data_IF_658771839059
#
_entry.id   IF_658771839059
#
_cell.length_a   1.000
_cell.length_b   1.000
_cell.length_c   1.000
_cell.angle_alpha   90.00
_cell.angle_beta   90.00
_cell.angle_gamma   90.00
#
_symmetry.space_group_name_H-M   'P 1'
#
loop_
_entity.id
_entity.type
_entity.pdbx_description
1 polymer ?
#
# COMPACT_ATOMS: atom_id res chain seq x y z
N UNK A 1 16.85 8.30 2.31
CA UNK A 1 16.76 8.71 0.94
C UNK A 1 15.75 7.97 -0.14
N UNK A 2 15.13 8.91 -0.44
CA UNK A 2 13.39 9.09 -0.77
C UNK A 2 13.50 9.06 -2.64
N UNK A 3 14.72 8.33 -3.01
CA UNK A 3 14.67 8.03 -4.63
C UNK A 3 14.89 9.41 -5.07
N UNK A 4 15.31 10.33 -4.21
CA UNK A 4 16.14 11.59 -5.20
C UNK A 4 17.06 11.53 -6.16
N UNK A 5 17.35 12.03 -7.25
CA UNK A 5 18.33 12.15 -7.92
C UNK A 5 19.14 13.17 -7.84
N UNK A 6 18.45 13.92 -6.58
CA UNK A 6 19.47 15.93 -6.45
C UNK A 6 19.45 15.30 -4.82
N UNK A 7 20.79 15.77 -4.59
CA UNK A 7 21.26 15.86 -3.94
C UNK A 7 21.45 17.63 -2.76
N UNK A 8 20.95 17.38 -1.62
CA UNK A 8 21.00 18.97 -1.38
C UNK A 8 22.23 18.94 0.03
N UNK A 9 22.70 19.94 -0.58
CA UNK A 9 24.49 20.32 0.69
C UNK A 9 23.97 21.21 2.09
N UNK A 10 24.70 20.20 3.19
CA UNK A 10 23.70 20.19 3.87
C UNK A 10 24.69 21.68 4.74
N UNK A 11 25.37 22.29 3.79
CA UNK A 11 26.28 23.57 3.92
C UNK A 11 25.74 24.85 3.48
N UNK A 12 25.64 24.41 1.87
CA UNK A 12 25.64 25.68 1.25
C UNK A 12 23.74 25.63 0.88
N UNK A 13 23.68 24.71 1.37
CA UNK A 13 21.83 24.16 0.41
C UNK A 13 21.44 23.92 -1.02
N UNK A 14 22.49 24.40 -1.94
CA UNK A 14 22.61 24.12 -3.09
C UNK A 14 21.83 22.18 -3.23
N UNK A 15 21.31 22.59 -3.82
CA UNK A 15 20.62 21.05 -4.88
C UNK A 15 21.89 20.73 -5.79
N UNK A 16 21.93 19.22 -5.93
CA UNK A 16 23.36 18.61 -6.60
C UNK A 16 22.69 17.61 -7.57
N UNK A 17 22.67 17.69 -8.85
CA UNK A 17 22.16 15.89 -9.35
C UNK A 17 23.52 15.25 -8.72
N UNK A 18 23.08 13.70 -9.32
CA UNK A 18 24.07 12.70 -8.63
C UNK A 18 24.97 12.86 -9.65
N UNK A 19 24.58 12.68 -11.05
CA UNK A 19 26.43 12.57 -11.46
C UNK A 19 27.13 13.37 -11.49
N UNK A 20 26.65 14.80 -10.91
CA UNK A 20 28.31 15.64 -10.37
C UNK A 20 28.87 15.19 -9.23
N UNK A 21 27.79 14.56 -8.37
CA UNK A 21 28.04 14.28 -6.87
C UNK A 21 28.73 12.80 -7.06
N UNK A 22 28.37 12.12 -8.29
CA UNK A 22 29.24 11.00 -8.01
C UNK A 22 31.15 10.89 -8.70
N UNK A 23 31.03 12.34 -9.56
CA UNK A 23 32.39 12.57 -10.25
C UNK A 23 33.15 13.13 -8.95
N UNK A 24 32.55 14.14 -8.11
CA UNK A 24 33.35 14.46 -6.75
C UNK A 24 33.19 13.76 -5.75
N UNK A 25 32.52 12.82 -5.30
CA UNK A 25 32.57 12.04 -4.75
C UNK A 25 33.84 10.56 -4.60
N UNK A 26 34.46 10.84 -3.68
CA UNK A 26 35.29 9.67 -3.67
C UNK A 26 35.19 8.29 -2.98
N UNK A 27 34.34 7.90 -3.57
CA UNK A 27 33.23 6.57 -3.33
C UNK A 27 34.39 5.76 -3.89
N UNK A 28 35.02 4.37 -3.63
CA UNK A 28 34.81 3.30 -4.12
C UNK A 28 33.92 2.88 -5.33
N UNK A 29 34.42 1.58 -5.73
CA UNK A 29 33.56 1.17 -7.08
C UNK A 29 32.80 0.34 -6.54
N UNK A 30 32.51 -0.51 -5.29
CA UNK A 30 31.68 -1.39 -4.89
C UNK A 30 30.60 -0.05 -4.22
N UNK A 31 31.20 0.74 -3.59
CA UNK A 31 30.05 2.38 -2.87
C UNK A 31 29.55 2.50 -3.59
N UNK A 32 30.09 2.90 -5.03
CA UNK A 32 29.02 3.73 -5.92
C UNK A 32 28.38 2.56 -6.26
N UNK A 33 28.66 1.01 -6.84
CA UNK A 33 27.70 0.15 -7.39
C UNK A 33 26.15 0.05 -6.14
N UNK A 34 26.72 -0.26 -4.87
CA UNK A 34 25.57 -0.22 -4.14
C UNK A 34 25.06 0.98 -4.16
N UNK A 35 25.15 2.36 -4.34
CA UNK A 35 24.38 3.39 -4.48
C UNK A 35 23.63 3.35 -5.37
N UNK A 36 23.57 3.13 -6.31
CA UNK A 36 23.37 3.35 -8.02
C UNK A 36 21.98 2.42 -8.29
N UNK A 37 22.52 0.90 -7.33
CA UNK A 37 21.24 0.01 -7.12
C UNK A 37 20.67 0.88 -6.30
N UNK A 38 20.42 0.99 -4.89
CA UNK A 38 20.26 1.78 -4.14
C UNK A 38 18.77 2.98 -4.66
N UNK A 39 19.88 4.06 -5.43
CA UNK A 39 19.13 4.85 -6.55
C UNK A 39 18.00 4.40 -7.44
N UNK A 40 18.58 3.24 -8.31
CA UNK A 40 17.66 3.08 -9.06
C UNK A 40 16.52 2.26 -8.66
N UNK A 41 16.54 1.51 -7.57
CA UNK A 41 15.62 0.74 -6.96
C UNK A 41 14.41 1.68 -6.01
N UNK A 42 15.23 2.86 -5.54
CA UNK A 42 13.90 3.55 -5.25
C UNK A 42 13.56 4.95 -6.53
N UNK A 43 14.41 4.79 -7.60
CA UNK A 43 13.33 5.91 -8.70
C UNK A 43 12.10 4.93 -9.25
N UNK A 44 12.33 3.37 -9.51
CA UNK A 44 11.57 2.79 -9.74
C UNK A 44 9.99 3.13 -8.90
N UNK A 45 10.69 2.64 -7.31
CA UNK A 45 9.31 2.49 -6.88
C UNK A 45 8.70 3.68 -6.17
N UNK A 46 8.67 4.37 -6.97
CA UNK A 46 7.88 5.74 -7.02
C UNK A 46 6.97 5.87 -8.40
N UNK A 47 7.79 4.90 -9.25
CA UNK A 47 7.00 4.74 -11.04
C UNK A 47 6.46 3.96 -11.52
N UNK A 48 6.64 2.92 -10.43
CA UNK A 48 5.66 1.56 -11.06
C UNK A 48 5.63 0.91 -9.49
N UNK A 49 4.52 -0.31 -9.43
CA UNK A 49 4.63 -0.68 -8.30
C UNK A 49 5.01 -2.03 -8.53
N UNK A 50 6.27 -2.07 -8.03
CA UNK A 50 7.21 -2.82 -7.51
C UNK A 50 7.47 -3.53 -6.06
N UNK A 51 7.28 -5.09 -6.06
CA UNK A 51 7.74 -5.92 -4.70
C UNK A 51 9.31 -6.47 -5.18
N UNK A 52 9.75 -6.70 -3.61
CA UNK A 52 11.04 -7.75 -3.87
C UNK A 52 10.42 -9.24 -2.98
N UNK A 53 11.05 -9.73 -4.30
CA UNK A 53 10.58 -11.73 -4.12
C UNK A 53 11.18 -11.84 -3.56
N UNK A 54 10.61 -12.69 -2.28
CA UNK A 54 11.10 -13.10 -0.47
C UNK A 54 11.80 -13.91 -0.72
N UNK A 55 12.12 -14.95 -2.64
CA UNK A 55 12.80 -16.00 -2.79
C UNK A 55 14.46 -15.38 -3.35
N UNK A 56 14.54 -15.09 -4.29
CA UNK A 56 15.83 -14.43 -4.93
C UNK A 56 15.88 -12.90 -4.67
N UNK A 57 15.44 -11.83 -4.19
CA UNK A 57 15.43 -10.94 -3.83
C UNK A 57 15.60 -9.95 -5.02
N UNK A 58 14.81 -10.25 -6.58
CA UNK A 58 14.88 -9.75 -7.48
C UNK A 58 13.22 -8.85 -7.85
N UNK A 59 13.43 -7.78 -8.28
CA UNK A 59 12.29 -6.88 -8.31
C UNK A 59 11.13 -7.26 -9.48
N UNK A 60 10.29 -7.47 -8.73
CA UNK A 60 8.95 -8.43 -9.42
C UNK A 60 7.69 -7.17 -9.93
N UNK A 61 7.26 -6.68 -11.33
CA UNK A 61 5.74 -5.81 -11.49
C UNK A 61 4.77 -6.48 -11.47
N UNK A 62 3.57 -6.00 -10.82
CA UNK A 62 2.43 -7.13 -10.58
C UNK A 62 1.21 -5.96 -12.01
N UNK A 63 1.18 -6.55 -12.76
CA UNK A 63 0.34 -6.15 -13.94
C UNK A 63 -1.50 -6.16 -13.58
N UNK A 64 -1.77 -7.02 -13.03
CA UNK A 64 -2.91 -6.94 -12.12
C UNK A 64 -3.18 -6.77 -10.89
N UNK A 65 -3.89 -5.58 -10.91
CA UNK A 65 -3.29 -4.54 -9.07
C UNK A 65 -4.48 -5.37 -8.36
N UNK A 66 -5.81 -6.01 -8.68
CA UNK A 66 -6.87 -7.03 -7.75
C UNK A 66 -6.29 -8.36 -7.97
N UNK A 67 -4.89 -8.86 -8.48
CA UNK A 67 -4.90 -10.01 -8.16
C UNK A 67 -3.11 -10.36 -7.04
N UNK A 68 -3.43 -10.75 -5.86
CA UNK A 68 -2.63 -10.28 -5.00
C UNK A 68 -1.59 -11.73 -5.38
N UNK A 69 -1.77 -12.57 -6.19
CA UNK A 69 -0.96 -13.46 -6.07
C UNK A 69 -0.21 -12.96 -7.85
N UNK A 70 1.40 -13.11 -7.34
CA UNK A 70 2.17 -12.88 -7.71
C UNK A 70 3.59 -13.56 -8.67
N UNK A 71 3.77 -14.01 -9.73
CA UNK A 71 4.99 -15.23 -9.85
C UNK A 71 5.92 -14.57 -9.95
N UNK A 72 7.07 -15.04 -9.11
CA UNK A 72 8.51 -15.04 -9.91
C UNK A 72 9.05 -15.76 -10.64
N UNK A 73 9.18 -14.59 -12.15
CA UNK A 73 9.83 -15.82 -13.46
C UNK A 73 11.60 -16.16 -13.27
N UNK A 74 12.06 -15.56 -12.59
CA UNK A 74 13.63 -16.04 -12.09
C UNK A 74 13.29 -17.37 -11.62
N UNK A 75 12.24 -17.05 -9.87
CA UNK A 75 12.38 -17.63 -9.09
C UNK A 75 11.77 -19.48 -10.29
N UNK A 76 10.69 -19.17 -10.82
CA UNK A 76 10.03 -20.20 -11.42
C UNK A 76 11.05 -21.07 -12.49
N UNK A 77 12.06 -20.34 -13.26
CA UNK A 77 12.87 -20.77 -14.26
C UNK A 77 14.11 -21.36 -13.56
N UNK A 78 14.35 -20.60 -12.42
CA UNK A 78 15.49 -21.65 -11.46
C UNK A 78 14.96 -23.17 -10.47
N UNK A 79 13.70 -22.92 -10.09
CA UNK A 79 12.93 -23.99 -9.87
C UNK A 79 12.57 -25.04 -10.70
N UNK A 80 11.82 -24.85 -12.07
CA UNK A 80 11.26 -25.35 -12.93
C UNK A 80 9.94 -25.65 -12.03
N UNK A 81 9.27 -24.86 -11.26
CA UNK A 81 8.31 -25.05 -10.63
C UNK A 81 7.87 -23.30 -10.60
N UNK A 82 6.40 -23.46 -10.70
CA UNK A 82 5.85 -22.49 -10.16
C UNK A 82 5.84 -21.60 -8.93
N UNK A 83 6.84 -20.76 -8.82
CA UNK A 83 6.95 -19.60 -7.23
C UNK A 83 6.11 -18.65 -7.42
N UNK A 84 4.93 -18.73 -6.43
CA UNK A 84 3.82 -17.23 -6.66
C UNK A 84 4.49 -17.05 -4.62
N UNK A 85 4.08 -15.35 -4.77
CA UNK A 85 3.64 -14.58 -3.57
C UNK A 85 2.68 -14.10 -3.22
N UNK A 86 2.97 -13.87 -2.28
CA UNK A 86 1.37 -12.73 -2.07
C UNK A 86 1.94 -11.12 -1.79
N UNK A 87 1.29 -10.21 -3.10
CA UNK A 87 1.46 -8.85 -2.86
C UNK A 87 1.66 -8.21 -1.75
N UNK A 88 0.34 -8.21 -0.73
CA UNK A 88 0.89 -7.93 0.23
C UNK A 88 2.11 -8.14 1.30
N UNK A 89 1.76 -9.42 1.51
CA UNK A 89 2.79 -9.61 3.01
C UNK A 89 3.74 -10.48 2.53
N UNK A 90 4.30 -10.39 1.15
CA UNK A 90 5.82 -10.88 0.92
C UNK A 90 6.01 -12.11 0.96
N UNK A 91 5.05 -12.99 1.70
CA UNK A 91 4.95 -14.56 1.77
C UNK A 91 5.20 -15.76 0.82
N UNK A 92 5.50 -16.68 0.24
CA UNK A 92 4.73 -17.76 -0.43
C UNK A 92 3.24 -17.54 -0.41
N UNK A 93 2.76 -17.79 -1.68
CA UNK A 93 1.25 -17.61 -1.85
C UNK A 93 0.41 -19.18 -1.27
N UNK A 94 -0.28 -18.55 -0.80
CA UNK A 94 -1.35 -19.78 0.16
C UNK A 94 -2.84 -19.39 -0.19
N UNK A 95 -3.45 -20.35 -0.86
CA UNK A 95 -5.09 -20.09 -1.06
C UNK A 95 -5.47 -20.45 -2.52
N UNK A 96 -6.13 -20.39 -3.01
CA UNK A 96 -6.71 -20.99 -4.62
C UNK A 96 -6.28 -19.99 -5.39
N UNK A 97 -5.75 -20.22 -6.57
CA UNK A 97 -5.29 -19.37 -7.67
C UNK A 97 -6.74 -18.86 -8.10
N UNK A 98 -7.99 -19.20 -8.11
CA UNK A 98 -9.13 -18.44 -8.31
C UNK A 98 -9.77 -17.79 -7.38
N UNK A 99 -8.92 -17.51 -6.30
CA UNK A 99 -9.38 -16.37 -5.16
C UNK A 99 -8.26 -15.58 -5.09
N UNK A 100 -7.46 -15.09 -5.57
CA UNK A 100 -6.04 -14.31 -5.88
C UNK A 100 -6.68 -12.68 -5.44
N UNK A 101 -7.57 -12.61 -4.82
CA UNK A 101 -8.13 -11.39 -4.28
C UNK A 101 -8.02 -11.54 -2.80
N UNK A 102 -7.46 -12.39 -1.87
CA UNK A 102 -7.24 -13.16 -0.77
C UNK A 102 -6.82 -13.77 -0.80
N UNK A 103 -5.28 -13.71 0.25
CA UNK A 103 -4.22 -14.77 0.68
C UNK A 103 -4.77 -15.15 1.71
N UNK A 104 -4.64 -16.77 1.83
CA UNK A 104 -4.18 -17.61 3.00
C UNK A 104 -3.63 -17.64 4.04
N UNK A 105 -2.38 -16.55 3.84
CA UNK A 105 -1.11 -16.62 5.05
C UNK A 105 -1.88 -16.00 6.15
N UNK A 106 -1.96 -16.29 7.25
CA UNK A 106 -2.28 -15.92 8.78
C UNK A 106 -1.50 -14.79 8.78
N UNK A 107 -2.81 -13.49 9.49
CA UNK A 107 -2.06 -12.04 9.34
C UNK A 107 -1.87 -11.28 7.86
N UNK A 108 -2.41 -11.82 6.67
CA UNK A 108 -2.06 -11.34 5.05
C UNK A 108 -3.20 -10.45 5.29
N UNK A 109 -3.04 -8.56 5.63
CA UNK A 109 -3.78 -7.56 4.89
C UNK A 109 -3.48 -6.72 4.07
N UNK A 110 -4.32 -5.92 3.69
CA UNK A 110 -3.79 -4.73 3.03
C UNK A 110 -3.20 -4.15 3.25
N UNK A 111 -2.37 -2.94 2.66
CA UNK A 111 -0.89 -2.42 3.08
C UNK A 111 -1.33 -1.71 4.06
N UNK A 112 -0.91 -1.95 5.36
CA UNK A 112 -1.33 -1.56 6.84
C UNK A 112 -1.00 -0.39 7.48
N UNK A 113 0.08 0.20 5.81
CA UNK A 113 1.04 1.14 6.83
C UNK A 113 -0.24 2.17 6.15
N UNK A 114 -0.77 2.20 5.21
CA UNK A 114 -1.96 3.23 5.15
C UNK A 114 -3.15 3.49 5.73
N UNK A 115 -3.58 2.42 6.04
CA UNK A 115 -4.41 2.20 7.24
C UNK A 115 -3.76 2.98 8.57
N UNK A 116 -2.89 2.92 8.43
CA UNK A 116 -2.39 3.62 10.34
C UNK A 116 -1.92 4.64 9.77
N UNK A 117 -1.50 5.26 8.99
CA UNK A 117 -0.52 6.15 8.61
C UNK A 117 -1.35 7.37 7.91
N UNK A 118 -2.52 6.98 7.50
CA UNK A 118 -3.17 8.08 6.17
C UNK A 118 -3.88 9.04 7.32
N UNK A 119 -4.28 10.35 6.65
CA UNK A 119 -4.19 11.62 7.60
C UNK A 119 -5.79 11.56 7.91
N UNK A 120 -6.08 12.24 8.68
CA UNK A 120 -7.99 12.19 9.66
C UNK A 120 -8.18 13.34 8.76
N UNK A 121 -9.24 13.19 8.30
CA UNK A 121 -10.23 13.91 7.44
C UNK A 121 -11.24 14.41 8.41
N UNK A 122 -12.16 16.06 7.97
CA UNK A 122 -13.09 16.24 8.37
C UNK A 122 -14.24 15.84 7.78
N UNK A 123 -15.46 15.92 8.46
CA UNK A 123 -16.30 15.58 7.27
C UNK A 123 -17.28 16.21 7.79
N UNK A 124 -17.64 17.47 6.72
CA UNK A 124 -18.82 18.55 7.48
C UNK A 124 -20.13 18.45 7.18
N UNK A 125 -20.53 17.75 6.42
CA UNK A 125 -21.82 17.82 5.58
C UNK A 125 -22.74 17.52 7.08
N UNK A 126 -22.15 17.36 8.22
CA UNK A 126 -23.34 16.59 9.36
C UNK A 126 -23.06 17.39 10.35
N UNK A 127 -24.33 17.90 11.12
CA UNK A 127 -24.71 18.54 12.41
C UNK A 127 -23.61 18.91 13.43
N UNK A 128 -22.75 17.63 13.46
CA UNK A 128 -21.76 17.91 13.99
C UNK A 128 -20.31 17.10 13.37
N UNK A 129 -19.05 17.86 13.25
CA UNK A 129 -17.38 17.98 12.23
C UNK A 129 -17.35 16.25 13.14
N UNK A 130 -17.45 15.37 12.13
CA UNK A 130 -16.46 14.19 12.01
C UNK A 130 -15.15 13.84 11.49
N UNK A 131 -14.43 13.60 12.57
CA UNK A 131 -12.79 13.22 11.91
C UNK A 131 -12.75 12.14 11.96
N UNK A 132 -12.10 11.54 10.82
CA UNK A 132 -11.83 10.19 10.37
C UNK A 132 -11.02 9.75 9.34
N UNK A 133 -10.12 8.91 9.43
CA UNK A 133 -9.15 8.17 8.49
C UNK A 133 -9.41 8.80 7.53
N UNK A 134 -8.80 9.49 6.22
CA UNK A 134 -8.78 9.67 4.87
C UNK A 134 -9.14 8.24 3.92
N UNK A 135 -8.35 6.92 4.02
CA UNK A 135 -8.25 6.04 3.60
C UNK A 135 -8.58 4.77 4.35
N UNK A 136 -9.88 3.87 4.15
CA UNK A 136 -10.60 2.98 5.05
C UNK A 136 -10.21 1.69 4.03
N UNK A 137 -10.48 0.67 4.12
CA UNK A 137 -10.58 -0.75 3.78
C UNK A 137 -11.72 -1.28 3.46
N UNK A 138 -12.38 -1.54 2.35
CA UNK A 138 -13.38 -2.19 2.78
C UNK A 138 -13.54 -3.45 3.14
N UNK A 139 -15.25 -3.35 4.00
CA UNK A 139 -15.10 -4.79 4.56
C UNK A 139 -14.95 -5.73 4.36
N UNK A 140 -15.47 -5.86 2.99
CA UNK A 140 -15.98 -7.17 2.58
C UNK A 140 -14.66 -7.74 1.77
N UNK A 141 -14.20 -7.34 0.78
CA UNK A 141 -12.58 -7.59 -0.12
C UNK A 141 -11.03 -7.08 0.48
N UNK A 142 -11.46 -5.99 1.37
CA UNK A 142 -10.05 -5.22 2.10
C UNK A 142 -9.81 -4.23 1.19
N UNK A 143 -10.00 -3.69 0.32
CA UNK A 143 -9.72 -2.78 -1.02
C UNK A 143 -9.59 -1.40 -0.17
N UNK A 144 -8.55 -0.60 -0.32
CA UNK A 144 -8.62 0.80 0.19
C UNK A 144 -9.31 1.81 -0.75
N UNK A 145 -10.27 2.30 0.08
CA UNK A 145 -11.00 3.24 -0.44
C UNK A 145 -10.70 4.81 0.41
N UNK A 146 -10.33 5.93 -0.41
CA UNK A 146 -9.93 6.75 0.05
C UNK A 146 -11.24 8.23 -0.18
N UNK A 147 -11.39 8.88 1.38
CA UNK A 147 -12.49 9.59 0.48
C UNK A 147 -12.16 11.23 0.25
N UNK A 148 -12.41 11.48 -0.48
CA UNK A 148 -12.54 13.23 -1.54
C UNK A 148 -13.08 14.12 -0.65
N UNK A 149 -13.90 13.80 0.90
CA UNK A 149 -14.14 15.24 1.15
C UNK A 149 -15.75 15.35 0.93
N UNK A 150 -16.06 15.00 -0.41
CA UNK A 150 -16.73 15.65 -0.72
C UNK A 150 -17.73 14.24 -1.19
N UNK A 151 -19.50 14.35 -0.51
CA UNK A 151 -20.57 13.44 -0.26
C UNK A 151 -21.21 12.72 0.27
N UNK A 152 -21.34 11.47 0.09
CA UNK A 152 -22.13 10.19 1.15
C UNK A 152 -21.06 9.47 1.82
N UNK A 153 -21.08 9.17 2.95
CA UNK A 153 -21.26 8.16 3.87
C UNK A 153 -20.88 6.93 3.58
N UNK A 154 -21.95 6.31 2.84
CA UNK A 154 -22.13 5.68 2.15
C UNK A 154 -21.50 4.98 1.25
N UNK A 155 -20.54 4.11 1.19
CA UNK A 155 -19.58 4.11 0.13
C UNK A 155 -20.05 2.72 -0.29
N UNK A 156 -19.59 2.69 -1.82
CA UNK A 156 -19.83 1.51 -2.40
C UNK A 156 -18.09 1.21 -2.95
N UNK A 157 -18.32 -0.46 -2.98
CA UNK A 157 -16.84 -0.59 -3.40
C UNK A 157 -16.79 -0.97 -4.81
N UNK A 158 -15.65 -0.44 -5.12
CA UNK A 158 -15.67 -0.38 -6.67
C UNK A 158 -14.97 -2.20 -7.01
N UNK A 159 -14.59 -2.44 -6.52
CA UNK A 159 -14.19 -4.10 -6.69
C UNK A 159 -15.45 -5.07 -6.37
N UNK A 160 -16.27 -4.36 -5.91
CA UNK A 160 -16.98 -5.93 -5.07
C UNK A 160 -18.33 -5.52 -5.27
N UNK A 161 -18.72 -4.13 -5.11
CA UNK A 161 -20.17 -3.66 -4.94
C UNK A 161 -20.69 -3.60 -3.89
N UNK A 162 -19.99 -4.02 -2.24
CA UNK A 162 -20.39 -3.78 -0.80
C UNK A 162 -20.36 -2.77 -0.61
N UNK A 163 -21.94 -1.82 -0.31
CA UNK A 163 -21.97 -1.07 0.56
C UNK A 163 -21.65 -0.70 1.74
N UNK A 164 -20.88 -0.37 2.53
CA UNK A 164 -20.58 0.06 3.70
C UNK A 164 -20.41 1.68 4.20
N UNK A 165 -20.80 1.98 5.63
CA UNK A 165 -21.03 3.18 6.05
C UNK A 165 -19.49 3.68 6.08
N UNK A 166 -18.24 4.32 5.91
CA UNK A 166 -17.27 4.94 5.95
C UNK A 166 -16.54 5.46 7.05
N UNK A 167 -17.93 5.83 7.99
CA UNK A 167 -17.45 6.02 9.29
C UNK A 167 -17.39 4.86 9.99
N UNK A 168 -18.42 4.17 10.32
CA UNK A 168 -18.55 2.88 11.22
C UNK A 168 -18.51 1.94 11.10
N UNK A 169 -17.66 1.53 9.64
CA UNK A 169 -17.83 0.47 8.92
C UNK A 169 -18.91 -0.90 8.89
N UNK A 170 -20.35 -0.25 9.42
CA UNK A 170 -21.63 -1.39 9.03
C UNK A 170 -22.15 -1.61 7.88
N UNK A 171 -22.37 -2.25 7.09
CA UNK A 171 -23.12 -2.66 5.90
C UNK A 171 -24.14 -1.59 5.86
N UNK A 172 -24.44 -1.21 4.75
CA UNK A 172 -25.53 0.04 4.40
C UNK A 172 -26.66 0.45 5.21
N UNK A 173 -26.02 1.61 5.82
CA UNK A 173 -26.96 1.99 7.35
C UNK A 173 -27.90 2.99 6.45
N UNK A 174 -29.26 3.38 7.01
CA UNK A 174 -30.10 4.27 6.70
C UNK A 174 -30.15 5.67 7.26
N UNK A 175 -29.30 6.46 7.34
CA UNK A 175 -29.03 7.87 8.16
C UNK A 175 -30.35 8.21 8.51
N UNK A 176 -29.61 7.88 9.88
CA UNK A 176 -30.85 8.71 11.14
C UNK A 176 -30.20 9.98 11.33
N UNK A 177 -30.51 11.05 10.93
CA UNK A 177 -29.88 12.55 11.59
C UNK A 177 -29.49 12.72 12.91
N UNK A 178 -30.53 11.89 13.59
CA UNK A 178 -30.60 12.27 15.55
C UNK A 178 -29.78 10.99 16.08
N UNK A 179 -29.08 10.38 15.31
CA UNK A 179 -27.96 9.18 15.99
C UNK A 179 -26.77 9.21 14.95
N UNK A 180 -26.24 10.15 15.06
CA UNK A 180 -24.90 9.79 14.53
C UNK A 180 -23.87 8.36 14.57
N UNK A 181 -23.72 7.82 14.06
CA UNK A 181 -23.10 6.40 14.01
C UNK A 181 -21.89 6.74 14.79
N UNK A 182 -20.86 5.72 15.40
CA UNK A 182 -20.07 5.68 15.93
C UNK A 182 -18.41 4.98 15.38
N UNK A 183 -17.78 6.33 15.34
CA UNK A 183 -16.44 6.27 14.60
C UNK A 183 -15.84 5.07 15.14
N UNK A 184 -15.53 4.18 13.86
CA UNK A 184 -14.68 2.95 13.78
C UNK A 184 -13.54 3.02 13.97
N UNK A 185 -12.81 3.01 14.58
CA UNK A 185 -11.03 2.44 15.08
C UNK A 185 -10.34 1.94 13.89
N UNK A 186 -9.79 2.78 13.36
CA UNK A 186 -8.13 2.75 12.06
C UNK A 186 -8.34 0.58 12.06
N UNK A 187 -8.46 0.71 10.79
CA UNK A 187 -8.45 -0.89 10.53
C UNK A 187 -7.25 -1.52 10.74
N UNK A 188 -6.43 -1.40 11.15
CA UNK A 188 -4.90 -1.87 11.64
C UNK A 188 -4.95 -3.26 12.33
N UNK A 189 -5.65 -3.92 12.55
CA UNK A 189 -6.01 -5.29 13.12
C UNK A 189 -7.20 -5.73 13.75
N UNK A 190 -7.62 -7.32 13.34
CA UNK A 190 -8.24 -7.76 14.12
C UNK A 190 -8.50 -7.02 15.30
N UNK A 191 -9.33 -6.79 15.70
CA UNK A 191 -9.80 -6.93 17.19
C UNK A 191 -10.43 -8.64 17.57
N UNK A 192 -10.01 -9.12 18.26
CA UNK A 192 -10.09 -10.11 18.71
C UNK A 192 -11.49 -9.99 19.58
N UNK A 193 -12.76 -10.61 19.02
CA UNK A 193 -13.77 -10.23 20.52
C UNK A 193 -14.31 -12.15 20.27
N UNK A 194 -13.78 -12.12 21.33
CA UNK A 194 -13.88 -13.22 22.04
C UNK A 194 -15.31 -14.06 21.79
#
# INVERSE_FOLDING_TARGET
FQGQTEFKCPVCEETWPYDEVRKLAKLSDDEKSSFEEKLGTNTVKNLVDFRVCPGCSTFVERLDVSNLCVECPVCTEKTGDSYDFCWNCLREWKGSHNRADRCGNVGCTIDKKLLKDCPMISLTYFKNEVQCPKIRACTSCGVLIEHTNDGCNNMECPECDNEFCFICLNSGHDYDEDQPCKLAPRQIDSESHQ
#
